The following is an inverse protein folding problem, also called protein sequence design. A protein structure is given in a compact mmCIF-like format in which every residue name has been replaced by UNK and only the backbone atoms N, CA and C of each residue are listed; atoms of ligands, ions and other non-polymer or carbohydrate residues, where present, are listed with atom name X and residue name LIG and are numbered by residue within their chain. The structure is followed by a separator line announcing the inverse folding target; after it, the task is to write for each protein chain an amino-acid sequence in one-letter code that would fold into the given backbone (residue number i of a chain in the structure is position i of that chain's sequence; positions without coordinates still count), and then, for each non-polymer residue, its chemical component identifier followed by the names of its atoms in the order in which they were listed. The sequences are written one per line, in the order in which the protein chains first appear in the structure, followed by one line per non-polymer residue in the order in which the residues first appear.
data_IF_410568191367
#
_entry.id   IF_410568191367
#
_cell.length_a   1.000
_cell.length_b   1.000
_cell.length_c   1.000
_cell.angle_alpha   90.00
_cell.angle_beta   90.00
_cell.angle_gamma   90.00
#
_symmetry.space_group_name_H-M   'P 1'
#
loop_
_entity.id
_entity.type
_entity.pdbx_description
1 polymer ?
#
# COMPACT_ATOMS: atom_id res chain seq x y z
N UNK A 1 1.45 33.05 39.44
CA UNK A 1 1.57 34.56 40.14
C UNK A 1 0.44 34.83 39.17
N UNK A 2 -1.16 35.10 39.99
CA UNK A 2 -2.20 36.35 39.51
C UNK A 2 -1.92 37.65 39.57
N UNK A 3 -1.77 38.46 38.96
CA UNK A 3 -2.18 40.14 39.41
C UNK A 3 -3.77 40.09 38.84
N UNK A 4 -4.71 41.15 39.44
CA UNK A 4 -5.68 41.16 39.21
C UNK A 4 -5.89 42.75 39.06
N UNK A 5 -6.48 43.31 37.69
CA UNK A 5 -6.28 45.43 37.92
C UNK A 5 -7.44 45.28 37.41
N UNK A 6 -8.40 45.28 37.91
CA UNK A 6 -9.87 45.52 38.18
C UNK A 6 -10.77 44.19 37.59
N UNK A 7 -11.39 44.42 36.75
CA UNK A 7 -12.27 42.84 36.18
C UNK A 7 -12.04 42.33 35.32
N UNK A 8 -9.95 42.13 35.31
CA UNK A 8 -9.43 41.48 34.61
C UNK A 8 -8.49 40.91 35.28
N UNK A 9 -8.16 39.51 35.65
CA UNK A 9 -7.48 38.27 35.85
C UNK A 9 -6.82 38.30 34.81
N UNK A 10 -4.73 38.94 35.45
CA UNK A 10 -3.57 38.58 34.40
C UNK A 10 -2.99 37.38 35.34
N UNK A 11 -3.15 36.12 34.50
CA UNK A 11 -2.13 35.15 34.86
C UNK A 11 -1.10 35.33 34.42
N UNK A 12 0.47 34.85 35.21
CA UNK A 12 1.80 34.80 34.74
C UNK A 12 2.29 33.22 35.16
N UNK A 13 2.92 32.03 34.69
CA UNK A 13 3.70 31.12 35.03
C UNK A 13 4.32 31.41 36.24
N UNK A 14 3.78 30.72 37.45
CA UNK A 14 5.00 30.68 38.34
C UNK A 14 6.74 29.89 38.14
N UNK A 15 6.30 28.71 37.35
CA UNK A 15 8.24 28.59 36.97
C UNK A 15 7.60 27.73 35.77
N UNK A 16 8.96 28.17 34.79
CA UNK A 16 8.83 27.00 33.07
C UNK A 16 9.74 26.63 33.78
N UNK A 17 9.40 24.90 33.80
CA UNK A 17 10.21 23.86 33.42
C UNK A 17 10.78 23.58 31.89
N UNK A 18 12.29 23.89 31.75
CA UNK A 18 12.79 23.28 30.61
C UNK A 18 13.29 22.05 30.85
N UNK A 19 12.92 20.55 30.34
CA UNK A 19 13.51 19.86 29.93
C UNK A 19 13.99 19.61 28.51
N UNK A 20 15.41 18.23 28.80
CA UNK A 20 15.42 17.79 27.94
C UNK A 20 15.00 16.69 27.15
N UNK A 21 13.91 16.80 26.31
CA UNK A 21 13.09 15.91 25.55
C UNK A 21 13.88 14.34 24.79
N UNK A 22 14.95 13.60 25.35
CA UNK A 22 15.28 12.59 24.39
C UNK A 22 14.09 12.00 23.56
N UNK A 23 14.50 12.34 22.39
CA UNK A 23 13.56 12.03 21.46
C UNK A 23 14.25 10.52 21.12
N UNK A 24 13.40 9.54 21.14
CA UNK A 24 13.76 8.29 20.79
C UNK A 24 14.22 8.42 18.99
N UNK A 25 15.27 7.65 18.35
CA UNK A 25 15.63 8.05 16.69
C UNK A 25 14.14 7.81 16.25
N UNK A 26 13.25 6.60 16.62
CA UNK A 26 11.89 6.51 16.23
C UNK A 26 11.24 8.02 15.57
N UNK A 27 10.98 8.63 16.39
CA UNK A 27 10.19 9.92 16.37
C UNK A 27 11.29 10.89 15.11
N UNK A 28 12.48 11.01 15.20
CA UNK A 28 13.26 11.72 14.27
C UNK A 28 12.79 11.19 12.80
N UNK A 29 13.22 9.49 12.86
CA UNK A 29 12.93 9.07 11.43
C UNK A 29 10.86 9.49 11.58
N UNK A 30 10.79 9.55 12.60
CA UNK A 30 8.70 9.71 11.70
C UNK A 30 8.36 10.71 11.30
N UNK A 31 9.42 11.85 11.95
CA UNK A 31 9.04 13.47 11.35
C UNK A 31 9.72 13.84 10.37
N UNK A 32 11.08 12.76 9.84
CA UNK A 32 11.80 12.92 8.32
C UNK A 32 10.57 12.16 7.46
N UNK A 33 10.01 11.13 8.08
CA UNK A 33 9.27 10.76 6.68
C UNK A 33 8.19 11.78 6.66
N UNK A 34 7.16 12.08 7.68
CA UNK A 34 6.13 12.57 7.62
C UNK A 34 6.21 14.35 6.57
N UNK A 35 7.68 14.98 7.10
CA UNK A 35 8.43 15.94 6.20
C UNK A 35 7.84 15.54 4.81
N UNK A 36 8.55 14.38 4.58
CA UNK A 36 8.70 13.75 3.00
C UNK A 36 7.62 13.47 2.32
N UNK A 37 6.91 13.17 3.30
CA UNK A 37 5.34 12.68 2.24
C UNK A 37 3.82 12.97 3.16
N UNK A 38 3.67 14.40 2.54
CA UNK A 38 2.47 15.09 3.54
C UNK A 38 1.25 14.22 3.19
N UNK A 39 0.84 14.30 1.77
CA UNK A 39 -0.09 13.87 1.35
C UNK A 39 -0.11 12.11 1.28
N UNK A 40 -1.37 11.41 1.16
CA UNK A 40 -1.08 9.60 0.72
C UNK A 40 -0.68 9.65 -0.56
N UNK A 41 -1.14 10.15 -1.56
CA UNK A 41 -1.14 10.05 -2.65
C UNK A 41 0.31 11.04 -3.42
N UNK A 42 0.99 11.07 -2.40
CA UNK A 42 2.39 11.66 -3.02
C UNK A 42 3.10 10.37 -3.06
N UNK A 43 2.76 9.26 -2.37
CA UNK A 43 3.27 7.89 -2.27
C UNK A 43 3.08 7.10 -3.36
N UNK A 44 4.22 6.80 -4.15
CA UNK A 44 4.34 6.00 -5.24
C UNK A 44 4.47 4.40 -4.92
N UNK A 45 4.87 4.18 -3.72
CA UNK A 45 5.01 2.76 -3.85
C UNK A 45 5.11 2.23 -2.72
N UNK A 46 4.20 0.57 -2.39
CA UNK A 46 3.68 0.21 -1.35
C UNK A 46 4.51 0.26 -0.14
N UNK A 47 5.45 -0.18 0.52
CA UNK A 47 6.33 -0.15 1.41
C UNK A 47 5.91 1.47 2.26
N UNK A 48 6.59 1.95 1.41
CA UNK A 48 6.13 3.68 1.87
C UNK A 48 4.35 4.20 2.00
N UNK A 49 3.48 3.82 1.00
CA UNK A 49 2.00 3.57 2.20
C UNK A 49 1.74 2.87 2.92
N UNK A 50 2.18 1.68 3.21
CA UNK A 50 2.36 0.78 4.34
C UNK A 50 2.85 1.52 5.94
N UNK A 51 4.06 1.97 5.65
CA UNK A 51 4.94 2.92 6.59
C UNK A 51 4.13 4.34 6.81
N UNK A 52 3.44 5.07 6.19
CA UNK A 52 2.72 6.19 6.21
C UNK A 52 1.35 5.84 6.68
N UNK A 53 0.46 4.77 6.67
CA UNK A 53 -0.91 4.78 7.02
C UNK A 53 -0.79 4.00 8.79
N UNK A 54 0.74 3.13 8.97
CA UNK A 54 0.93 2.78 10.16
C UNK A 54 1.04 3.73 10.90
N UNK A 55 2.27 4.61 10.53
CA UNK A 55 2.19 6.19 11.32
C UNK A 55 1.57 6.69 11.76
N UNK A 56 0.11 7.29 10.66
CA UNK A 56 -1.08 7.86 10.87
C UNK A 56 -2.11 7.56 12.01
N UNK A 57 -1.73 6.10 11.64
CA UNK A 57 -2.77 5.97 13.00
C UNK A 57 -2.33 5.40 14.51
N UNK A 58 -0.75 5.49 14.45
CA UNK A 58 0.48 5.95 15.89
C UNK A 58 0.88 4.32 16.12
N UNK A 59 0.83 3.78 15.21
CA UNK A 59 0.79 1.96 15.47
C UNK A 59 2.32 1.63 15.55
N UNK A 60 2.45 0.47 16.38
CA UNK A 60 3.61 -0.21 16.09
C UNK A 60 3.33 -1.09 15.08
N UNK A 61 4.83 -1.66 14.43
CA UNK A 61 5.00 -2.70 13.76
C UNK A 61 4.37 -4.17 14.35
N UNK A 62 5.18 -4.31 15.99
CA UNK A 62 4.11 -5.25 16.83
C UNK A 62 2.69 -5.32 16.51
N UNK A 63 1.98 -4.33 16.75
CA UNK A 63 0.86 -4.05 16.79
C UNK A 63 -0.72 -4.33 15.14
N UNK A 64 -0.06 -3.70 14.65
CA UNK A 64 -0.49 -4.13 13.25
C UNK A 64 -0.13 -5.38 13.11
N UNK A 65 0.84 -6.49 13.21
CA UNK A 65 0.73 -7.59 12.87
C UNK A 65 0.40 -8.41 13.66
N UNK A 66 0.14 -7.91 15.11
CA UNK A 66 -1.04 -8.75 16.02
C UNK A 66 -2.33 -8.80 15.18
N UNK A 67 -2.70 -7.91 14.69
CA UNK A 67 -4.39 -7.25 14.29
C UNK A 67 -4.51 -7.93 13.09
N UNK A 68 -3.40 -7.92 12.31
CA UNK A 68 -3.28 -8.67 10.92
C UNK A 68 -3.01 -10.23 11.34
N UNK A 69 -2.63 -10.95 12.30
CA UNK A 69 -2.08 -12.35 12.65
C UNK A 69 -1.18 -12.57 11.62
N UNK A 70 -0.17 -11.81 11.55
CA UNK A 70 1.17 -12.03 11.04
C UNK A 70 1.91 -11.80 11.68
N UNK A 71 3.81 -12.36 11.60
CA UNK A 71 4.77 -12.24 12.77
C UNK A 71 5.10 -10.49 12.40
N UNK A 72 5.47 -9.94 13.47
CA UNK A 72 6.49 -8.79 13.47
C UNK A 72 7.43 -8.62 12.09
N UNK A 73 8.24 -9.68 12.07
CA UNK A 73 9.15 -9.69 11.17
C UNK A 73 8.68 -9.73 9.64
N UNK A 74 7.32 -10.62 9.29
CA UNK A 74 6.50 -10.59 8.21
C UNK A 74 6.53 -8.66 7.60
N UNK A 75 5.84 -8.51 8.90
CA UNK A 75 5.23 -6.97 8.46
C UNK A 75 6.39 -6.56 8.20
N UNK A 76 7.21 -6.01 8.86
CA UNK A 76 8.90 -4.86 8.82
C UNK A 76 9.17 -6.10 7.64
N UNK A 77 9.56 -6.87 7.33
CA UNK A 77 9.93 -7.18 5.80
C UNK A 77 9.16 -6.74 4.49
N UNK A 78 7.37 -6.08 4.44
CA UNK A 78 6.77 -5.84 3.72
C UNK A 78 7.04 -4.00 3.78
N UNK A 79 7.09 -3.25 4.68
CA UNK A 79 7.39 -1.76 5.33
C UNK A 79 9.13 -1.41 4.04
N UNK A 80 9.95 -2.73 4.48
CA UNK A 80 11.13 -2.41 3.53
C UNK A 80 11.38 -2.58 2.36
N UNK A 81 10.32 -3.55 1.92
CA UNK A 81 10.07 -3.94 0.51
C UNK A 81 10.72 -4.79 -0.14
N UNK A 82 11.30 -5.96 1.19
CA UNK A 82 11.87 -7.19 1.14
C UNK A 82 11.40 -8.21 0.23
N UNK A 83 9.76 -8.12 0.24
CA UNK A 83 9.01 -9.17 -0.45
C UNK A 83 7.82 -8.07 -0.94
N UNK A 84 8.40 -8.85 -2.84
CA UNK A 84 7.58 -8.27 -3.48
C UNK A 84 5.57 -8.87 -3.39
N UNK A 85 5.78 -9.67 -2.59
CA UNK A 85 4.17 -10.28 -2.57
C UNK A 85 3.41 -10.79 -1.31
N UNK A 86 2.14 -9.49 -1.04
CA UNK A 86 1.49 -10.10 -0.28
C UNK A 86 0.56 -10.95 -0.03
N UNK A 87 0.10 -12.07 0.68
CA UNK A 87 -0.67 -12.90 0.53
C UNK A 87 -2.17 -12.13 0.49
N UNK A 88 -3.32 -12.66 -0.22
CA UNK A 88 -4.25 -11.84 -0.89
C UNK A 88 -5.02 -11.41 1.03
N UNK A 89 -5.36 -12.36 1.53
CA UNK A 89 -5.92 -12.50 3.05
C UNK A 89 -5.33 -11.43 3.67
N UNK A 90 -3.75 -11.36 3.71
CA UNK A 90 -3.06 -10.69 4.57
C UNK A 90 -3.16 -8.62 3.85
N UNK A 91 -3.57 -8.76 2.87
CA UNK A 91 -3.70 -7.61 2.39
C UNK A 91 -4.92 -7.11 2.71
N UNK A 92 -5.96 -7.98 2.35
CA UNK A 92 -7.68 -7.87 2.78
C UNK A 92 -7.61 -6.83 3.88
N UNK A 93 -6.85 -8.33 4.92
CA UNK A 93 -6.85 -6.91 5.84
C UNK A 93 -6.20 -5.96 6.37
N UNK A 94 -5.11 -5.96 6.33
CA UNK A 94 -4.65 -4.43 6.15
C UNK A 94 -5.36 -3.31 5.30
N UNK A 95 -5.83 -3.91 4.32
CA UNK A 95 -6.73 -2.75 4.05
C UNK A 95 -8.30 -2.21 4.41
N UNK A 96 -8.59 -3.41 5.28
CA UNK A 96 -9.58 -2.69 6.25
C UNK A 96 -9.22 -1.92 7.70
N UNK A 97 -7.84 -2.13 8.19
CA UNK A 97 -7.26 -1.97 9.38
C UNK A 97 -7.11 -0.35 9.02
N UNK A 98 -6.57 0.15 7.88
CA UNK A 98 -5.78 1.07 7.35
C UNK A 98 -7.24 2.13 6.92
N UNK A 99 -8.03 1.67 6.53
CA UNK A 99 -9.42 2.31 5.74
C UNK A 99 -9.14 2.78 3.92
N UNK A 100 -8.04 1.57 3.58
CA UNK A 100 -7.51 1.83 2.10
C UNK A 100 -8.07 0.76 0.95
N UNK A 101 -8.18 1.05 -0.57
CA UNK A 101 -8.77 0.45 -1.57
C UNK A 101 -7.57 -0.93 -0.85
N UNK A 102 -7.35 -2.03 -1.32
CA UNK A 102 -6.75 -2.73 -1.03
C UNK A 102 -5.50 -3.53 -2.23
N UNK A 103 -6.20 -2.21 -3.55
CA UNK A 103 -5.49 -1.69 -4.71
C UNK A 103 -3.85 -0.94 -4.06
N UNK A 104 -4.44 -0.29 -3.57
CA UNK A 104 -3.24 0.66 -3.44
C UNK A 104 -2.22 -0.04 -2.56
N UNK A 105 -2.23 -0.91 -1.60
CA UNK A 105 -1.55 -1.83 -1.17
C UNK A 105 -1.00 -3.26 -1.86
N UNK A 106 -0.98 -3.15 -3.09
CA UNK A 106 -0.55 -4.02 -3.98
C UNK A 106 0.26 -3.50 -5.15
N UNK A 107 1.50 -3.87 -5.46
CA UNK A 107 2.09 -3.41 -6.84
C UNK A 107 1.55 -3.88 -8.07
N UNK A 108 2.10 -3.44 -8.74
CA UNK A 108 0.68 -3.87 -10.01
C UNK A 108 1.07 -5.60 -10.91
N UNK A 109 2.43 -6.27 -10.22
CA UNK A 109 2.32 -7.62 -10.79
C UNK A 109 1.43 -8.24 -9.25
N UNK A 110 1.38 -7.95 -8.00
CA UNK A 110 0.32 -8.60 -7.21
C UNK A 110 -1.03 -8.25 -7.26
N UNK A 111 -1.61 -6.82 -7.88
CA UNK A 111 -2.41 -6.72 -8.63
C UNK A 111 -3.19 -7.21 -9.88
N UNK A 112 -2.31 -7.58 -10.74
CA UNK A 112 -2.66 -8.42 -11.82
C UNK A 112 -3.18 -9.99 -11.25
N UNK A 113 -2.27 -10.60 -10.33
CA UNK A 113 -2.62 -11.71 -9.42
C UNK A 113 -3.79 -12.41 -9.06
N UNK A 114 -3.88 -11.09 -7.76
CA UNK A 114 -5.43 -10.39 -7.04
C UNK A 114 -6.73 -10.75 -7.66
N UNK A 115 -6.63 -9.87 -9.23
CA UNK A 115 -8.21 -9.58 -10.07
C UNK A 115 -8.14 -11.04 -10.66
N UNK A 116 -7.08 -11.88 -10.85
CA UNK A 116 -6.82 -13.02 -11.58
C UNK A 116 -6.30 -12.91 -13.13
N UNK A 117 -5.22 -13.35 -13.13
CA UNK A 117 -4.14 -13.42 -14.20
C UNK A 117 -4.82 -13.85 -15.12
N UNK A 118 -5.94 -15.48 -15.14
CA UNK A 118 -6.24 -15.79 -16.58
C UNK A 118 -7.17 -14.74 -17.31
N UNK A 119 -8.16 -13.90 -16.25
CA UNK A 119 -9.07 -13.11 -16.81
C UNK A 119 -8.26 -12.06 -17.69
N UNK A 120 -7.53 -11.43 -17.10
CA UNK A 120 -6.58 -10.26 -17.66
C UNK A 120 -5.70 -10.79 -19.47
N UNK A 121 -5.24 -11.91 -19.00
CA UNK A 121 -4.60 -12.68 -20.51
C UNK A 121 -5.64 -12.70 -21.42
N UNK A 122 -6.99 -13.41 -20.71
CA UNK A 122 -7.79 -13.95 -21.77
C UNK A 122 -8.41 -12.37 -22.24
N UNK A 123 -8.70 -11.69 -21.84
CA UNK A 123 -9.10 -10.30 -21.80
C UNK A 123 -8.06 -9.13 -22.83
N UNK A 124 -7.07 -8.91 -22.63
CA UNK A 124 -5.92 -8.95 -23.52
C UNK A 124 -5.84 -9.74 -25.02
N UNK A 125 -5.39 -10.90 -24.48
CA UNK A 125 -5.47 -12.02 -26.40
C UNK A 125 -6.86 -11.33 -26.81
N UNK A 126 -8.00 -11.61 -26.45
CA UNK A 126 -9.42 -11.16 -27.23
C UNK A 126 -9.43 -10.08 -27.80
N UNK A 127 -8.56 -8.76 -27.25
CA UNK A 127 -8.54 -7.21 -27.66
C UNK A 127 -8.04 -7.17 -29.07
N UNK A 128 -7.06 -8.19 -28.71
CA UNK A 128 -6.03 -8.26 -30.45
C UNK A 128 -6.72 -9.34 -31.44
N UNK A 129 -7.83 -9.91 -31.03
CA UNK A 129 -8.56 -10.71 -32.03
C UNK A 129 -7.71 -11.85 -31.69
N UNK A 130 -6.51 -12.51 -31.28
CA UNK A 130 -6.07 -13.36 -31.72
C UNK A 130 -6.21 -14.80 -30.69
N UNK A 131 -6.69 -15.61 -31.46
CA UNK A 131 -6.87 -17.27 -30.92
C UNK A 131 -5.23 -17.66 -29.96
N UNK A 132 -5.10 -18.82 -29.56
CA UNK A 132 -4.93 -19.05 -28.32
C UNK A 132 -3.16 -19.58 -28.91
N UNK A 133 -3.34 -20.74 -30.47
CA UNK A 133 -1.80 -20.66 -30.89
C UNK A 133 -1.11 -19.18 -31.09
N UNK A 134 -1.75 -18.05 -32.27
CA UNK A 134 -0.99 -17.51 -32.52
C UNK A 134 -0.66 -16.49 -31.65
N UNK A 135 -1.95 -16.17 -30.55
CA UNK A 135 -1.42 -15.87 -29.41
C UNK A 135 0.12 -15.88 -28.45
N UNK A 136 0.17 -17.33 -28.11
CA UNK A 136 1.61 -18.15 -27.39
C UNK A 136 2.22 -17.80 -28.50
N UNK A 137 2.66 -17.78 -29.58
CA UNK A 137 3.77 -17.52 -30.60
C UNK A 137 4.18 -15.73 -30.34
N UNK A 138 2.87 -15.19 -30.41
CA UNK A 138 3.22 -13.62 -30.12
C UNK A 138 4.12 -13.64 -28.84
N UNK A 139 3.56 -13.97 -27.67
CA UNK A 139 4.26 -13.62 -26.80
C UNK A 139 4.89 -14.56 -26.22
N UNK A 140 5.87 -15.23 -26.94
CA UNK A 140 7.00 -16.57 -27.07
C UNK A 140 6.65 -17.29 -26.01
N UNK A 141 5.77 -17.96 -25.57
CA UNK A 141 5.33 -19.55 -24.71
C UNK A 141 4.72 -20.22 -25.27
N UNK A 142 4.61 -21.62 -24.39
CA UNK A 142 4.08 -22.77 -25.29
C UNK A 142 2.50 -22.53 -25.06
N UNK A 143 1.61 -23.39 -25.71
CA UNK A 143 0.33 -23.26 -26.23
C UNK A 143 -0.29 -23.64 -24.34
N UNK A 144 -0.03 -24.90 -24.54
CA UNK A 144 -0.13 -25.47 -22.94
C UNK A 144 0.12 -24.52 -21.53
N UNK A 145 1.49 -24.08 -21.79
CA UNK A 145 1.41 -23.09 -20.62
C UNK A 145 0.64 -21.84 -20.39
N UNK A 146 0.07 -21.12 -21.41
CA UNK A 146 -0.84 -20.16 -21.30
C UNK A 146 -2.59 -20.40 -21.75
N UNK A 147 -2.58 -21.89 -21.70
CA UNK A 147 -3.81 -22.46 -21.36
C UNK A 147 -4.13 -22.63 -19.59
N UNK A 148 -3.03 -22.81 -19.29
CA UNK A 148 -2.72 -23.18 -17.42
C UNK A 148 -2.63 -21.49 -17.13
N UNK A 149 -2.20 -20.80 -17.44
CA UNK A 149 -2.46 -19.03 -16.97
C UNK A 149 -3.75 -18.76 -17.39
N UNK A 150 -4.71 -19.12 -18.52
CA UNK A 150 -5.70 -18.62 -18.70
C UNK A 150 -6.81 -19.08 -17.41
N UNK A 151 -6.54 -20.53 -17.27
CA UNK A 151 -7.41 -21.36 -16.24
C UNK A 151 -6.98 -20.89 -14.70
N UNK A 152 -6.04 -20.58 -14.82
CA UNK A 152 -5.29 -20.35 -13.09
C UNK A 152 -4.34 -21.45 -12.34
N UNK A 153 -4.43 -22.61 -13.65
CA UNK A 153 -3.91 -23.52 -13.16
C UNK A 153 -2.55 -23.55 -12.35
N UNK A 154 -1.78 -22.54 -13.05
CA UNK A 154 -0.20 -22.11 -12.53
C UNK A 154 -0.68 -20.41 -12.72
N UNK A 155 0.13 -20.14 -12.17
CA UNK A 155 1.07 -18.66 -11.90
C UNK A 155 2.17 -18.35 -12.80
N UNK A 156 1.75 -17.06 -13.77
CA UNK A 156 2.82 -16.24 -14.45
C UNK A 156 3.76 -16.00 -13.33
N UNK A 157 5.02 -15.94 -13.61
CA UNK A 157 6.10 -15.80 -12.57
C UNK A 157 6.49 -14.09 -12.83
N UNK A 158 7.16 -13.24 -12.29
CA UNK A 158 7.19 -12.01 -12.11
C UNK A 158 8.03 -11.35 -13.25
N UNK A 159 9.05 -12.56 -13.82
CA UNK A 159 9.68 -11.97 -14.68
C UNK A 159 9.04 -12.11 -16.40
N UNK A 160 8.22 -13.08 -16.40
CA UNK A 160 7.53 -13.20 -17.84
C UNK A 160 6.56 -12.46 -17.89
N UNK A 161 5.66 -12.22 -16.80
CA UNK A 161 4.71 -11.22 -16.49
C UNK A 161 5.31 -9.74 -17.00
N UNK A 162 6.82 -9.27 -16.28
CA UNK A 162 7.55 -8.12 -16.61
C UNK A 162 7.63 -7.81 -17.95
N UNK A 163 8.34 -8.71 -18.88
CA UNK A 163 8.41 -8.77 -20.10
C UNK A 163 7.29 -8.79 -21.38
N UNK A 164 5.68 -9.85 -20.89
CA UNK A 164 5.30 -10.00 -21.89
C UNK A 164 3.90 -8.86 -21.26
N UNK A 165 3.46 -8.27 -19.75
CA UNK A 165 2.40 -7.63 -19.73
C UNK A 165 2.45 -6.45 -18.95
N UNK A 166 3.35 -6.02 -18.45
CA UNK A 166 3.52 -5.03 -17.47
C UNK A 166 3.23 -3.48 -17.77
N UNK A 167 3.84 -3.53 -19.41
CA UNK A 167 3.12 -1.91 -20.08
C UNK A 167 1.91 -2.51 -20.85
N UNK A 168 1.13 -3.82 -20.71
CA UNK A 168 0.16 -3.12 -21.43
C UNK A 168 -1.10 -4.06 -20.58
N UNK A 169 -1.07 -4.54 -19.64
CA UNK A 169 -2.03 -4.65 -18.85
C UNK A 169 -2.65 -3.90 -17.59
N UNK A 170 -1.72 -2.95 -17.31
CA UNK A 170 -1.77 -1.83 -16.47
C UNK A 170 -3.46 -0.84 -16.81
N UNK A 171 -3.61 -0.64 -17.93
CA UNK A 171 -4.18 0.28 -18.35
C UNK A 171 -6.20 -0.40 -17.94
N UNK A 172 -6.13 -1.23 -17.40
CA UNK A 172 -7.78 -1.65 -17.27
C UNK A 172 -7.93 -2.14 -15.95
N UNK A 173 -6.84 -1.55 -15.30
CA UNK A 173 -7.49 -1.69 -14.15
C UNK A 173 -8.18 -0.99 -12.77
N UNK A 174 -9.53 -1.20 -12.67
CA UNK A 174 -9.89 -0.01 -11.90
C UNK A 174 -9.01 0.83 -10.74
N UNK A 175 -8.66 2.10 -11.30
CA UNK A 175 -7.92 2.85 -9.93
C UNK A 175 -9.38 3.32 -9.50
N UNK A 176 -9.53 2.86 -8.29
CA UNK A 176 -10.32 3.56 -7.57
C UNK A 176 -9.55 4.74 -6.72
N UNK A 177 -9.83 5.86 -7.15
CA UNK A 177 -9.43 7.25 -6.69
C UNK A 177 -10.42 7.27 -5.70
N UNK A 178 -9.72 7.87 -4.23
CA UNK A 178 -10.47 8.09 -3.49
C UNK A 178 -11.19 9.44 -3.03
N UNK A 179 -12.82 9.20 -3.43
CA UNK A 179 -13.70 10.38 -3.19
C UNK A 179 -13.91 10.02 -1.63
N UNK A 180 -13.56 10.31 -0.90
CA UNK A 180 -14.47 10.82 0.14
C UNK A 180 -13.90 12.26 1.10
N UNK A 181 -14.91 13.16 0.28
CA UNK A 181 -15.18 14.52 0.83
C UNK A 181 -15.20 14.60 2.37
N UNK A 182 -14.74 15.72 2.79
CA UNK A 182 -15.59 16.47 4.15
C UNK A 182 -16.36 15.83 4.87
N UNK A 183 -15.86 15.85 6.13
CA UNK A 183 -16.74 16.39 7.50
C UNK A 183 -15.68 16.58 8.53
N UNK A 184 -15.56 18.36 8.69
CA UNK A 184 -14.63 18.74 9.84
C UNK A 184 -16.12 18.68 10.85
N UNK A 185 -16.72 18.48 12.43
CA UNK A 185 -16.88 19.50 12.85
C UNK A 185 -16.16 20.94 14.07
N UNK A 186 -16.62 21.92 13.33
CA UNK A 186 -16.27 22.94 14.49
C UNK A 186 -15.73 22.86 16.51
#
# INVERSE_FOLDING_TARGET
MYRSDGNRVRLAPLCIHSFRVIVPRSFEDKKAFNTKYRFYEDIDNVPSRLKWCRMHLGLEQKEVAAQVGISEGQYSDMEIGKKDYIPKDTADKLARLYNVPVTDLLNDYARFLYYGQGKAIRGYRQSLGMGERPFAKFIGTDICTLRAWEREEIGISMQTWGRCFKDVIKTNMPHYSSNNNEEEPV
#
